data_IF_871863482195
#
_entry.id   IF_871863482195
#
_cell.length_a   1.000
_cell.length_b   1.000
_cell.length_c   1.000
_cell.angle_alpha   90.00
_cell.angle_beta   90.00
_cell.angle_gamma   90.00
#
_symmetry.space_group_name_H-M   'P 1'
#
loop_
_entity.id
_entity.type
_entity.pdbx_description
1 polymer ?
#
# COMPACT_ATOMS: atom_id res chain seq x y z
N UNK A 1 0.28 -20.52 -0.04
CA UNK A 1 -0.12 -19.54 0.79
C UNK A 1 0.92 -18.09 0.55
N UNK A 2 1.05 -17.06 1.02
CA UNK A 2 1.42 -15.96 0.72
C UNK A 2 1.27 -14.72 1.67
N UNK A 3 2.25 -14.88 1.99
CA UNK A 3 2.82 -13.63 3.50
C UNK A 3 2.96 -12.20 2.69
N UNK A 4 2.67 -11.12 3.66
CA UNK A 4 2.75 -9.72 3.09
C UNK A 4 3.39 -8.78 4.54
N UNK A 5 4.35 -8.30 4.69
CA UNK A 5 4.72 -7.89 5.84
C UNK A 5 4.66 -6.50 5.66
N UNK A 6 4.27 -5.32 6.42
CA UNK A 6 4.04 -3.96 6.52
C UNK A 6 5.11 -3.16 7.74
N UNK A 7 5.13 -2.01 7.55
CA UNK A 7 6.23 -1.71 7.69
C UNK A 7 4.89 -1.21 9.49
N UNK A 8 5.64 -0.42 10.13
CA UNK A 8 4.70 -0.39 11.38
C UNK A 8 3.98 0.52 11.65
N UNK A 9 3.90 1.78 10.54
CA UNK A 9 2.51 2.60 10.46
C UNK A 9 1.52 2.07 10.22
N UNK A 10 1.34 0.86 9.46
CA UNK A 10 0.46 0.56 8.47
C UNK A 10 -0.48 -0.71 9.74
N UNK A 11 0.26 -1.15 10.59
CA UNK A 11 0.10 -2.38 11.48
C UNK A 11 -1.05 -2.33 12.01
N UNK A 12 -1.31 -1.06 12.55
CA UNK A 12 -2.60 -1.14 13.72
C UNK A 12 -4.24 -0.75 12.36
N UNK A 13 -3.52 0.08 10.96
CA UNK A 13 -4.61 -0.35 10.28
C UNK A 13 -4.82 -1.41 9.08
N UNK A 14 -4.05 -1.96 9.58
CA UNK A 14 -4.18 -3.70 8.85
C UNK A 14 -5.09 -4.59 9.95
N UNK A 15 -4.42 -4.15 10.74
CA UNK A 15 -4.96 -5.41 12.02
C UNK A 15 -6.35 -5.13 12.35
N UNK A 16 -6.91 -3.61 12.04
CA UNK A 16 -8.21 -3.91 12.08
C UNK A 16 -9.05 -3.45 10.70
N UNK A 17 -8.29 -4.06 9.74
CA UNK A 17 -8.89 -4.05 8.62
C UNK A 17 -9.28 -2.47 7.87
N UNK A 18 -8.75 -1.91 8.57
CA UNK A 18 -9.27 -0.44 7.72
C UNK A 18 -8.24 -0.82 6.11
N UNK A 19 -7.02 -1.00 6.50
CA UNK A 19 -6.12 -1.50 4.88
C UNK A 19 -6.25 -2.60 4.98
N UNK A 20 -7.06 -2.61 3.45
CA UNK A 20 -7.66 -3.76 2.68
C UNK A 20 -6.83 -3.98 1.25
N UNK A 21 -5.75 -3.18 0.86
CA UNK A 21 -4.64 -3.21 -0.07
C UNK A 21 -3.25 -2.93 0.19
N UNK A 22 -2.06 -3.20 -0.80
CA UNK A 22 -1.04 -2.89 -0.81
C UNK A 22 -0.46 -3.41 -2.19
N UNK A 23 0.55 -2.20 -2.25
CA UNK A 23 1.24 -2.23 -3.75
C UNK A 23 2.43 -2.77 -3.24
N UNK A 24 2.92 -3.91 -4.36
CA UNK A 24 4.28 -4.74 -4.34
C UNK A 24 4.76 -4.45 -5.52
N UNK A 25 6.11 -4.71 -5.35
CA UNK A 25 6.79 -5.01 -6.84
C UNK A 25 6.60 -6.61 -6.99
N UNK A 26 7.28 -6.94 -8.41
CA UNK A 26 6.60 -8.10 -9.01
C UNK A 26 7.72 -8.97 -8.62
N UNK A 27 7.24 -10.16 -8.40
CA UNK A 27 7.51 -11.16 -7.72
C UNK A 27 7.32 -12.75 -8.65
N UNK A 28 7.91 -13.51 -7.94
CA UNK A 28 8.34 -15.19 -8.66
C UNK A 28 6.27 -15.50 -8.28
N UNK A 29 5.76 -15.28 -7.28
CA UNK A 29 4.75 -15.70 -6.84
C UNK A 29 3.83 -14.40 -5.73
N UNK A 30 2.85 -14.34 -6.16
CA UNK A 30 1.69 -13.15 -5.12
C UNK A 30 0.56 -14.26 -5.25
N UNK A 31 -0.64 -13.49 -4.40
CA UNK A 31 -1.56 -14.45 -4.14
C UNK A 31 -2.45 -14.23 -5.41
N UNK A 32 -3.34 -15.13 -5.27
CA UNK A 32 -4.39 -14.86 -6.33
C UNK A 32 -5.71 -15.13 -6.00
N UNK A 33 -6.49 -14.75 -6.38
CA UNK A 33 -8.10 -14.23 -5.96
C UNK A 33 -8.50 -15.33 -5.74
N UNK A 34 -8.98 -15.27 -4.17
CA UNK A 34 -9.84 -17.02 -3.85
C UNK A 34 -8.66 -17.35 -2.16
N UNK A 35 -7.14 -17.34 -2.69
CA UNK A 35 -6.77 -17.44 -1.87
C UNK A 35 -6.41 -17.12 -0.03
N UNK A 36 -6.00 -17.58 0.88
CA UNK A 36 -5.72 -16.65 2.07
C UNK A 36 -4.46 -15.94 1.91
N UNK A 37 -4.43 -14.62 2.45
CA UNK A 37 -3.28 -14.08 2.62
C UNK A 37 -2.93 -13.56 4.36
N UNK A 38 -1.73 -13.42 4.47
CA UNK A 38 -1.51 -13.69 5.77
C UNK A 38 -0.33 -12.53 6.03
N UNK A 39 -0.53 -11.76 7.10
CA UNK A 39 -0.42 -10.47 6.76
C UNK A 39 0.27 -10.24 8.60
N UNK A 40 1.43 -9.51 8.15
CA UNK A 40 2.82 -9.64 9.43
C UNK A 40 2.98 -8.34 9.14
N UNK A 41 4.03 -7.91 10.65
CA UNK A 41 4.82 -6.79 11.02
C UNK A 41 6.19 -7.62 11.16
N UNK A 42 7.30 -7.36 10.72
CA UNK A 42 8.59 -7.53 10.93
C UNK A 42 8.85 -8.72 11.03
N UNK A 43 8.22 -9.28 9.47
CA UNK A 43 9.26 -10.56 9.69
C UNK A 43 10.27 -10.80 9.39
N UNK A 44 10.83 -12.12 9.57
CA UNK A 44 12.44 -12.17 9.33
C UNK A 44 13.03 -11.72 10.53
N UNK A 45 12.27 -11.18 11.70
CA UNK A 45 13.15 -10.44 12.50
C UNK A 45 12.17 -11.50 13.92
N UNK A 46 12.69 -11.15 15.16
CA UNK A 46 12.63 -11.56 16.42
C UNK A 46 11.14 -10.69 16.91
N UNK A 47 11.04 -9.59 16.26
CA UNK A 47 9.53 -8.93 16.59
C UNK A 47 8.76 -8.96 15.18
N UNK A 48 8.69 -10.09 14.85
CA UNK A 48 7.47 -10.71 13.81
C UNK A 48 6.35 -10.91 14.07
N UNK A 49 5.15 -10.36 14.02
CA UNK A 49 3.96 -10.11 14.77
C UNK A 49 2.70 -10.65 13.48
N UNK A 50 1.90 -11.59 13.75
CA UNK A 50 0.98 -11.37 12.53
C UNK A 50 -0.31 -10.69 13.37
N UNK A 51 -0.45 -9.87 11.97
CA UNK A 51 -1.59 -8.48 12.06
C UNK A 51 -2.97 -9.05 12.70
N UNK A 52 -3.72 -10.10 11.56
CA UNK A 52 -4.96 -10.31 11.60
C UNK A 52 -4.93 -12.04 11.89
N UNK A 53 -5.62 -12.20 12.84
CA UNK A 53 -5.63 -13.63 13.22
C UNK A 53 -6.32 -15.12 12.27
N UNK A 54 -7.37 -14.73 12.01
CA UNK A 54 -8.55 -15.10 10.93
C UNK A 54 -7.46 -14.36 9.02
N UNK A 55 -7.12 -15.34 8.06
CA UNK A 55 -6.58 -14.94 7.24
C UNK A 55 -7.06 -14.34 6.14
N UNK A 56 -7.76 -13.19 5.98
CA UNK A 56 -8.25 -12.40 4.91
C UNK A 56 -8.07 -13.03 3.66
N UNK A 57 -8.84 -13.44 3.05
CA UNK A 57 -9.10 -13.89 1.39
C UNK A 57 -8.90 -12.91 0.36
N UNK A 58 -7.54 -12.96 -0.22
CA UNK A 58 -7.28 -11.84 -1.71
C UNK A 58 -8.68 -11.84 -3.00
N UNK A 59 -9.37 -10.81 -2.52
CA UNK A 59 -9.81 -10.64 -3.51
C UNK A 59 -9.45 -10.15 -5.07
N UNK A 60 -8.69 -9.55 -5.15
CA UNK A 60 -7.92 -9.09 -6.35
C UNK A 60 -6.40 -8.52 -6.47
N UNK A 61 -5.94 -8.94 -8.06
CA UNK A 61 -4.35 -9.02 -8.37
C UNK A 61 -4.73 -8.19 -9.37
N UNK A 62 -4.03 -6.67 -9.29
CA UNK A 62 -4.16 -5.67 -10.68
C UNK A 62 -2.87 -5.14 -10.86
N UNK A 63 -2.14 -4.86 -12.22
CA UNK A 63 -0.91 -4.28 -12.54
C UNK A 63 -1.34 -2.90 -12.14
N UNK A 64 -0.67 -2.28 -11.44
CA UNK A 64 -0.33 -0.91 -11.40
C UNK A 64 0.75 -0.36 -11.46
N UNK A 65 1.05 0.89 -11.56
CA UNK A 65 1.49 1.90 -12.40
C UNK A 65 1.79 3.22 -11.46
N UNK A 66 3.13 3.79 -11.00
CA UNK A 66 3.22 4.77 -10.01
C UNK A 66 4.04 5.97 -10.53
N UNK A 67 4.06 7.12 -10.62
CA UNK A 67 4.85 8.03 -11.44
C UNK A 67 5.27 8.73 -10.40
N UNK A 68 6.71 9.26 -9.88
CA UNK A 68 6.64 9.87 -8.43
C UNK A 68 8.25 11.16 -9.29
N UNK A 69 7.39 12.32 -8.80
CA UNK A 69 8.58 13.48 -9.04
C UNK A 69 9.16 14.23 -7.90
N UNK A 70 10.62 15.03 -8.13
CA UNK A 70 10.83 15.45 -6.98
C UNK A 70 10.26 17.00 -7.67
N UNK A 71 9.85 17.55 -8.81
CA UNK A 71 9.27 18.37 -9.19
C UNK A 71 8.19 19.18 -8.73
N UNK A 72 7.45 18.22 -8.00
CA UNK A 72 6.12 19.15 -7.72
C UNK A 72 6.18 18.53 -6.13
N UNK A 73 5.40 19.32 -4.97
CA UNK A 73 5.52 19.06 -3.69
C UNK A 73 4.47 17.92 -3.48
N UNK A 74 3.76 17.34 -4.16
CA UNK A 74 3.01 16.15 -3.37
C UNK A 74 3.54 14.56 -3.86
N UNK A 75 4.92 14.71 -4.61
CA UNK A 75 5.43 13.93 -5.74
C UNK A 75 4.86 12.78 -6.20
N UNK A 76 3.80 12.28 -6.30
CA UNK A 76 2.74 11.34 -6.95
C UNK A 76 2.21 12.48 -8.23
N UNK A 77 2.76 11.88 -9.55
CA UNK A 77 2.57 12.37 -10.73
C UNK A 77 1.30 12.46 -11.06
N UNK A 78 1.24 10.30 -11.41
CA UNK A 78 0.23 9.46 -11.77
C UNK A 78 0.08 8.55 -10.98
N UNK A 79 -0.77 7.68 -11.22
CA UNK A 79 -1.27 6.11 -9.87
C UNK A 79 -2.29 5.60 -11.49
N UNK A 80 -1.81 4.58 -12.23
CA UNK A 80 -2.25 3.99 -13.53
C UNK A 80 -2.82 2.24 -13.12
N UNK A 81 -3.99 1.70 -12.90
CA UNK A 81 -4.47 0.63 -12.66
C UNK A 81 -5.11 -0.41 -13.81
N UNK A 82 -4.48 -1.26 -14.07
CA UNK A 82 -4.73 -2.49 -15.31
C UNK A 82 -4.63 -0.92 -16.72
N UNK A 83 -3.58 0.04 -16.62
CA UNK A 83 -2.99 0.65 -17.62
C UNK A 83 -4.33 1.81 -17.61
N UNK A 84 -5.07 2.34 -16.90
CA UNK A 84 -6.22 3.14 -16.95
C UNK A 84 -5.98 3.86 -16.22
N UNK A 85 -5.41 5.11 -15.79
CA UNK A 85 -5.23 6.34 -14.99
C UNK A 85 -5.92 6.72 -14.32
N UNK A 86 -5.98 6.96 -12.39
CA UNK A 86 -6.83 7.00 -12.07
C UNK A 86 -6.86 9.26 -12.20
N UNK A 87 -8.37 9.18 -11.90
CA UNK A 87 -8.14 11.35 -11.68
C UNK A 87 -8.08 11.59 -10.64
N UNK A 88 -7.47 12.72 -9.96
CA UNK A 88 -7.03 13.30 -9.24
C UNK A 88 -7.74 12.60 -7.59
N UNK A 89 -9.39 13.06 -7.59
CA UNK A 89 -9.97 12.40 -6.35
C UNK A 89 -9.69 11.13 -6.32
N UNK A 90 -9.50 10.02 -7.08
CA UNK A 90 -9.51 8.79 -6.66
C UNK A 90 -8.16 8.00 -6.78
N UNK A 91 -7.09 9.10 -6.82
CA UNK A 91 -5.62 8.88 -6.43
C UNK A 91 -5.65 9.64 -4.87
N UNK A 92 -6.48 10.59 -4.36
CA UNK A 92 -6.60 10.59 -3.03
C UNK A 92 -7.14 9.64 -2.76
N UNK A 93 -8.48 8.95 -2.45
CA UNK A 93 -8.90 7.93 -2.34
C UNK A 93 -8.35 6.49 -2.13
N UNK A 94 -7.76 6.40 -2.91
CA UNK A 94 -6.49 5.25 -3.42
C UNK A 94 -5.69 5.34 -2.76
N UNK A 95 -4.71 6.58 -2.23
CA UNK A 95 -3.70 6.66 -1.17
C UNK A 95 -4.34 6.53 -0.04
N UNK A 96 -5.49 6.61 0.55
CA UNK A 96 -6.07 6.84 2.07
C UNK A 96 -6.32 5.12 2.29
N UNK A 97 -7.24 4.06 0.76
CA UNK A 97 -7.35 2.82 0.95
C UNK A 97 -6.09 2.44 1.34
N UNK A 98 -4.85 2.62 0.87
CA UNK A 98 -3.44 2.09 1.12
C UNK A 98 -2.76 2.71 2.02
N UNK A 99 -3.42 2.97 3.26
CA UNK A 99 -3.21 3.68 4.75
C UNK A 99 -2.46 4.92 4.83
N UNK A 100 -2.46 5.80 3.80
CA UNK A 100 -1.78 7.15 4.17
C UNK A 100 -2.67 8.21 4.29
N UNK A 101 -3.47 8.22 4.39
CA UNK A 101 -4.70 9.29 5.35
C UNK A 101 -3.98 9.54 6.66
N UNK A 102 -4.08 11.09 6.21
CA UNK A 102 -3.13 12.11 7.53
C UNK A 102 -3.76 11.73 8.90
N UNK A 103 -4.78 10.87 9.32
CA UNK A 103 -4.91 11.01 10.55
C UNK A 103 -4.03 9.92 11.00
N UNK A 104 -3.94 8.76 10.19
CA UNK A 104 -3.31 7.64 10.22
C UNK A 104 -2.25 7.75 10.65
N UNK A 105 -1.07 8.36 9.59
CA UNK A 105 0.28 8.65 9.70
C UNK A 105 0.91 9.60 10.08
N UNK A 106 0.03 10.88 10.75
CA UNK A 106 1.19 11.79 11.63
C UNK A 106 1.75 12.11 12.40
N UNK A 107 1.56 10.89 13.21
CA UNK A 107 2.44 10.21 14.19
C UNK A 107 3.57 9.79 14.17
N UNK A 108 4.06 9.73 12.34
CA UNK A 108 5.09 9.13 12.29
C UNK A 108 5.80 10.78 11.06
N UNK A 109 6.38 10.47 10.13
CA UNK A 109 7.05 11.38 9.26
C UNK A 109 6.62 12.00 8.21
N UNK A 110 5.62 11.38 8.19
CA UNK A 110 4.35 11.95 7.03
C UNK A 110 3.09 12.93 7.68
N UNK A 111 3.89 14.12 7.17
CA UNK A 111 3.08 15.68 7.74
C UNK A 111 2.14 15.85 6.93
N UNK A 112 1.99 15.28 5.61
CA UNK A 112 1.01 16.18 4.14
C UNK A 112 -0.50 16.00 4.84
N UNK A 113 -0.90 16.94 4.40
CA UNK A 113 -2.72 17.40 4.36
C UNK A 113 -3.59 16.45 3.72
N UNK A 114 -3.04 15.79 2.97
CA UNK A 114 -3.87 15.07 2.31
C UNK A 114 -2.90 13.73 1.95
N UNK A 115 -3.77 12.37 1.66
CA UNK A 115 -2.92 11.32 1.33
C UNK A 115 -1.94 11.04 0.33
N UNK A 116 -2.37 11.55 -0.38
CA UNK A 116 -1.64 11.98 -1.73
C UNK A 116 0.11 12.21 -1.17
N UNK A 117 -0.18 13.55 -0.92
CA UNK A 117 0.62 13.91 0.10
C UNK A 117 1.72 13.08 0.82
N UNK A 118 1.25 12.50 1.70
CA UNK A 118 1.39 11.16 2.31
C UNK A 118 2.40 10.14 1.66
N UNK A 119 1.29 9.66 0.60
CA UNK A 119 2.02 8.51 -0.41
C UNK A 119 2.87 9.23 -0.90
N UNK A 120 3.07 10.36 -1.58
CA UNK A 120 4.59 10.34 -2.21
C UNK A 120 5.38 10.83 -1.60
N UNK A 121 5.52 11.46 -0.19
CA UNK A 121 6.42 11.39 0.39
C UNK A 121 7.40 10.00 0.87
N UNK A 122 6.30 9.45 1.18
CA UNK A 122 7.01 8.32 1.41
C UNK A 122 7.62 7.81 -0.03
N UNK A 123 6.68 7.73 -1.00
CA UNK A 123 7.18 7.05 -1.97
C UNK A 123 8.67 7.15 -2.80
N UNK A 124 8.64 9.01 -2.53
CA UNK A 124 9.75 9.63 -2.88
C UNK A 124 11.39 9.01 -2.34
N UNK A 125 10.86 9.35 -0.90
CA UNK A 125 11.86 8.68 -0.09
C UNK A 125 12.11 7.06 -0.05
N UNK A 126 11.58 6.27 -0.87
CA UNK A 126 11.77 4.80 -0.71
C UNK A 126 12.24 3.90 -1.69
N UNK A 127 11.56 5.19 -3.23
CA UNK A 127 11.77 4.59 -4.42
C UNK A 127 12.74 5.66 -5.23
N UNK A 128 12.76 6.73 -4.81
CA UNK A 128 13.10 7.98 -5.51
C UNK A 128 11.88 8.70 -6.92
N UNK A 129 12.73 9.52 -7.83
CA UNK A 129 12.33 9.81 -8.64
C UNK A 129 11.89 8.55 -9.86
N UNK A 130 11.03 8.68 -9.97
CA UNK A 130 11.21 7.53 -11.84
C UNK A 130 9.12 6.61 -11.63
N UNK A 131 9.08 5.70 -12.48
CA UNK A 131 8.07 5.09 -12.42
C UNK A 131 8.22 3.94 -11.90
N UNK A 132 7.37 3.37 -10.74
CA UNK A 132 7.42 2.41 -10.73
C UNK A 132 5.97 0.99 -11.67
N UNK A 133 6.39 -0.17 -11.54
CA UNK A 133 5.62 -0.81 -11.82
C UNK A 133 5.60 -2.39 -11.05
N UNK A 134 3.98 -2.98 -10.46
CA UNK A 134 4.19 -3.99 -9.73
C UNK A 134 2.71 -4.39 -9.91
N UNK A 135 2.36 -4.58 -8.50
CA UNK A 135 0.53 -5.01 -8.51
C UNK A 135 0.30 -4.67 -7.15
N UNK A 136 -0.84 -4.20 -7.16
CA UNK A 136 -1.89 -3.85 -6.33
C UNK A 136 -2.43 -5.79 -5.79
N UNK A 137 -2.43 -5.55 -4.49
CA UNK A 137 -3.07 -7.00 -4.07
C UNK A 137 -4.00 -6.23 -2.96
N UNK A 138 -5.30 -7.00 -3.32
CA UNK A 138 -6.46 -6.46 -2.38
C UNK A 138 -7.13 -7.83 -2.12
N UNK A 139 -7.66 -7.79 -0.69
CA UNK A 139 -8.20 -8.97 0.43
C UNK A 139 -9.62 -8.17 1.03
N UNK A 140 -10.76 -9.27 1.61
CA UNK A 140 -11.65 -9.47 2.19
C UNK A 140 -11.92 -9.91 3.24
N UNK A 141 -12.45 -9.60 4.39
CA UNK A 141 -11.93 -10.37 5.64
C UNK A 141 -12.71 -11.38 5.65
N UNK A 142 -11.99 -11.98 6.15
CA UNK A 142 -12.86 -14.04 6.06
C UNK A 142 -14.33 -14.74 6.83
#
# INVERSE_FOLDING_TARGET
MVAYSFKPMFAQQVRGLIKRQTVRAERKRHARPGEPVQLYQGMRTRNCVKLVERDPICSRVRSIEIAVTDLMPVAIVSIAIEGIPLQREEIELFCRADGFAPSCVRQFWLLGETARENMGSFWLHHHGVGRFEGVLIEWEPA
#
